data_IF_364286221777
#
_entry.id   IF_364286221777
#
_cell.length_a   1.000
_cell.length_b   1.000
_cell.length_c   1.000
_cell.angle_alpha   90.00
_cell.angle_beta   90.00
_cell.angle_gamma   90.00
#
_symmetry.space_group_name_H-M   'P 1'
#
loop_
_entity.id
_entity.type
_entity.pdbx_description
1 polymer ?
#
# COMPACT_ATOMS: atom_id res chain seq x y z
N UNK A 1 -55.30 -11.65 26.36
CA UNK A 1 -55.33 -13.36 25.61
C UNK A 1 -53.34 -12.82 25.91
N UNK A 2 -52.57 -13.49 26.35
CA UNK A 2 -51.40 -13.42 26.35
C UNK A 2 -50.69 -14.65 25.33
N UNK A 3 -49.98 -13.78 23.98
CA UNK A 3 -49.81 -14.68 23.36
C UNK A 3 -48.38 -15.48 23.96
N UNK A 4 -48.51 -16.81 24.38
CA UNK A 4 -47.04 -17.50 24.81
C UNK A 4 -46.33 -17.80 23.54
N UNK A 5 -44.97 -17.71 23.43
CA UNK A 5 -44.43 -17.94 21.86
C UNK A 5 -44.03 -19.64 21.98
N UNK A 6 -44.86 -20.85 21.26
CA UNK A 6 -43.87 -21.90 21.52
C UNK A 6 -42.12 -22.52 21.35
N UNK A 7 -42.11 -23.04 22.01
CA UNK A 7 -40.39 -23.12 22.26
C UNK A 7 -39.50 -23.39 21.01
N UNK A 8 -40.59 -23.62 20.23
CA UNK A 8 -40.37 -24.13 18.38
C UNK A 8 -40.17 -22.60 17.83
N UNK A 9 -41.31 -21.88 17.86
CA UNK A 9 -41.00 -20.35 17.51
C UNK A 9 -39.89 -19.67 18.39
N UNK A 10 -39.85 -19.69 19.32
CA UNK A 10 -38.83 -19.06 20.45
C UNK A 10 -36.80 -19.37 19.42
N UNK A 11 -37.11 -20.49 19.15
CA UNK A 11 -35.86 -20.96 18.95
C UNK A 11 -35.64 -20.64 17.44
N UNK A 12 -36.34 -20.62 16.65
CA UNK A 12 -36.74 -20.33 14.99
C UNK A 12 -36.48 -18.63 14.73
N UNK A 13 -36.50 -17.95 15.42
CA UNK A 13 -37.07 -16.21 15.99
C UNK A 13 -35.01 -16.13 16.20
N UNK A 14 -34.81 -17.17 17.14
CA UNK A 14 -33.02 -16.21 17.87
C UNK A 14 -32.66 -17.37 16.87
N UNK A 15 -32.78 -18.24 15.65
CA UNK A 15 -32.07 -19.05 14.48
C UNK A 15 -31.24 -17.60 13.61
N UNK A 16 -32.56 -17.52 12.97
CA UNK A 16 -32.73 -15.56 12.17
C UNK A 16 -32.10 -14.61 12.60
N UNK A 17 -32.52 -14.42 13.72
CA UNK A 17 -31.76 -13.25 14.45
C UNK A 17 -29.89 -13.55 14.65
N UNK A 18 -29.59 -14.55 14.76
CA UNK A 18 -28.70 -14.50 14.92
C UNK A 18 -28.18 -14.81 13.17
N UNK A 19 -28.78 -15.30 11.93
CA UNK A 19 -28.26 -15.89 10.64
C UNK A 19 -28.35 -13.77 10.22
N UNK A 20 -28.86 -13.49 10.37
CA UNK A 20 -28.61 -11.82 10.29
C UNK A 20 -28.11 -11.01 11.25
N UNK A 21 -27.36 -11.37 12.57
CA UNK A 21 -26.35 -10.89 13.15
C UNK A 21 -24.85 -10.87 12.05
N UNK A 22 -25.03 -12.32 11.67
CA UNK A 22 -23.49 -13.44 11.05
C UNK A 22 -23.52 -12.22 9.49
N UNK A 23 -24.53 -12.22 8.95
CA UNK A 23 -24.63 -11.35 7.57
C UNK A 23 -24.63 -10.15 7.87
N UNK A 24 -24.65 -9.62 8.57
CA UNK A 24 -24.48 -7.91 8.67
C UNK A 24 -22.95 -7.25 9.42
N UNK A 25 -22.46 -8.78 10.15
CA UNK A 25 -20.63 -8.74 10.70
C UNK A 25 -19.92 -9.12 9.39
N UNK A 26 -20.76 -9.93 8.37
CA UNK A 26 -19.70 -10.28 7.21
C UNK A 26 -19.69 -9.18 6.29
N UNK A 27 -21.37 -8.86 5.78
CA UNK A 27 -21.18 -7.58 5.10
C UNK A 27 -20.24 -6.52 5.97
N UNK A 28 -20.20 -6.00 6.70
CA UNK A 28 -19.75 -4.63 7.58
C UNK A 28 -18.24 -5.24 7.40
N UNK A 29 -17.27 -6.18 7.71
CA UNK A 29 -16.20 -6.59 7.44
C UNK A 29 -15.75 -6.25 5.87
N UNK A 30 -16.49 -6.73 4.75
CA UNK A 30 -16.48 -6.70 3.57
C UNK A 30 -16.42 -5.36 3.48
N UNK A 31 -17.15 -4.02 3.51
CA UNK A 31 -16.98 -3.06 3.51
C UNK A 31 -16.10 -1.97 4.15
N UNK A 32 -15.59 -2.68 5.65
CA UNK A 32 -14.37 -2.29 5.98
C UNK A 32 -12.98 -2.81 5.48
N UNK A 33 -12.95 -4.00 4.93
CA UNK A 33 -12.00 -4.43 3.92
C UNK A 33 -11.85 -3.82 2.55
N UNK A 34 -12.89 -3.39 1.76
CA UNK A 34 -12.84 -2.21 0.74
C UNK A 34 -12.33 -0.64 0.81
N UNK A 35 -12.54 -0.76 2.34
CA UNK A 35 -12.53 0.77 2.64
C UNK A 35 -10.86 1.15 2.97
N UNK A 36 -10.28 0.03 3.65
CA UNK A 36 -8.71 0.21 4.20
C UNK A 36 -7.61 -0.43 2.70
N UNK A 37 -8.47 -1.71 2.34
CA UNK A 37 -7.06 -2.42 1.08
C UNK A 37 -7.01 -1.92 -0.16
N UNK A 38 -6.57 -1.94 -1.13
CA UNK A 38 -6.79 -1.63 -2.67
C UNK A 38 -6.77 -3.73 -3.28
N UNK A 39 -7.74 -3.51 -4.00
CA UNK A 39 -8.64 -4.63 -4.48
C UNK A 39 -7.69 -5.70 -4.99
N UNK A 40 -6.69 -4.51 -5.95
CA UNK A 40 -5.72 -5.47 -6.73
C UNK A 40 -4.56 -5.99 -6.18
N UNK A 41 -3.69 -5.28 -5.11
CA UNK A 41 -2.94 -5.85 -4.61
C UNK A 41 -2.79 -6.23 -2.95
N UNK A 42 -3.67 -6.25 -2.65
CA UNK A 42 -4.17 -6.44 -1.12
C UNK A 42 -3.12 -5.70 -0.30
N UNK A 43 -2.46 -5.14 -0.41
CA UNK A 43 -2.07 -3.69 0.14
C UNK A 43 -3.12 -2.75 1.01
N UNK A 44 -2.84 -2.13 2.21
CA UNK A 44 -3.30 -0.71 2.77
C UNK A 44 -3.82 0.27 1.14
N UNK A 45 -4.81 0.22 1.26
CA UNK A 45 -5.00 1.41 0.15
C UNK A 45 -4.69 2.91 0.58
N UNK A 46 -5.23 4.30 -0.18
CA UNK A 46 -5.12 5.25 -0.55
C UNK A 46 -6.24 5.73 1.04
N UNK A 47 -6.66 5.40 1.31
CA UNK A 47 -7.65 6.09 2.82
C UNK A 47 -7.48 5.50 3.91
N UNK A 48 -6.37 4.18 3.93
CA UNK A 48 -5.58 3.72 5.52
C UNK A 48 -4.17 4.50 5.38
N UNK A 49 -3.79 5.38 4.31
CA UNK A 49 -2.67 5.83 4.22
C UNK A 49 -2.99 7.29 4.61
N UNK A 50 -4.31 7.93 4.05
CA UNK A 50 -4.52 9.53 4.79
C UNK A 50 -4.96 9.14 6.40
N UNK A 51 -5.54 8.01 6.56
CA UNK A 51 -5.88 7.92 8.18
C UNK A 51 -4.97 7.77 9.10
N UNK A 52 -3.57 7.28 8.37
CA UNK A 52 -2.26 6.95 9.22
C UNK A 52 -1.58 8.51 9.36
N UNK A 53 -1.51 9.22 8.26
CA UNK A 53 -1.21 10.69 8.30
C UNK A 53 -2.29 11.47 9.49
N UNK A 54 -3.14 11.39 9.69
CA UNK A 54 -4.25 12.20 10.67
C UNK A 54 -3.32 11.47 12.16
N UNK A 55 -3.11 10.28 12.54
CA UNK A 55 -2.62 9.69 13.18
C UNK A 55 -1.49 10.46 13.80
N UNK A 56 -0.34 10.14 12.84
CA UNK A 56 0.62 11.03 12.93
C UNK A 56 0.82 12.13 13.07
N UNK A 57 -0.07 13.06 13.08
CA UNK A 57 -0.19 14.36 12.77
C UNK A 57 -0.46 14.75 14.45
N UNK A 58 -1.35 13.80 14.92
CA UNK A 58 -1.77 14.01 15.82
C UNK A 58 -0.73 13.47 17.75
N UNK A 59 -0.34 12.51 17.37
CA UNK A 59 0.92 11.66 17.86
C UNK A 59 2.57 11.64 16.55
N UNK A 60 2.88 12.62 16.59
CA UNK A 60 4.02 12.36 15.90
C UNK A 60 4.88 11.12 17.01
N UNK A 61 5.66 10.66 15.58
CA UNK A 61 6.64 9.68 16.16
C UNK A 61 7.97 10.40 16.30
N UNK A 62 8.45 9.33 17.58
CA UNK A 62 10.19 9.72 17.81
C UNK A 62 11.10 9.64 16.28
N UNK A 63 10.62 8.72 15.94
CA UNK A 63 11.63 8.30 14.53
C UNK A 63 10.54 7.81 14.02
N UNK A 64 10.54 7.84 12.42
CA UNK A 64 9.65 6.94 11.47
C UNK A 64 10.84 7.74 10.09
N UNK A 65 10.77 6.09 8.94
CA UNK A 65 11.28 6.43 7.74
C UNK A 65 10.41 5.83 6.78
N UNK A 66 10.17 6.93 5.66
CA UNK A 66 9.45 6.78 4.79
C UNK A 66 10.00 6.07 3.17
N UNK A 67 9.48 4.92 3.00
CA UNK A 67 9.93 4.16 1.55
C UNK A 67 9.05 4.65 0.43
N UNK A 68 9.11 5.31 -0.39
CA UNK A 68 8.25 6.24 -1.74
C UNK A 68 9.21 5.36 -2.65
N UNK A 69 7.71 4.73 -3.19
CA UNK A 69 8.58 3.69 -4.57
C UNK A 69 7.03 3.87 -5.83
N UNK A 70 7.81 3.92 -7.25
CA UNK A 70 7.18 4.07 -8.31
C UNK A 70 7.60 3.09 -9.00
N UNK A 71 6.44 2.37 -10.01
CA UNK A 71 6.73 1.18 -11.22
C UNK A 71 7.20 2.09 -12.18
N UNK A 72 8.51 1.47 -12.84
CA UNK A 72 9.01 2.06 -13.66
C UNK A 72 8.14 1.26 -15.14
N UNK A 73 7.59 2.10 -15.94
CA UNK A 73 7.23 1.24 -17.29
C UNK A 73 6.04 0.57 -17.65
N UNK A 74 5.13 0.81 -16.21
CA UNK A 74 3.84 0.21 -16.38
C UNK A 74 3.20 1.00 -17.05
N UNK A 75 3.24 1.73 -18.26
CA UNK A 75 2.40 1.85 -19.23
C UNK A 75 2.72 1.37 -20.47
N UNK A 76 4.15 1.15 -20.44
CA UNK A 76 4.58 -0.01 -21.73
C UNK A 76 4.28 -0.93 -21.59
N UNK A 77 4.41 -1.54 -20.42
CA UNK A 77 4.29 -3.09 -20.41
C UNK A 77 2.31 -2.97 -20.48
N UNK A 78 1.54 -2.13 -20.14
CA UNK A 78 0.05 -2.17 -20.48
C UNK A 78 -0.20 -2.28 -22.17
N UNK A 79 1.07 -1.15 -23.34
CA UNK A 79 0.58 -0.99 -24.03
C UNK A 79 1.32 -2.40 -24.40
N UNK A 80 2.33 -3.01 -24.25
CA UNK A 80 3.03 -4.26 -25.05
C UNK A 80 2.33 -5.64 -24.74
N UNK A 81 2.13 -6.24 -23.43
CA UNK A 81 1.48 -6.79 -23.25
C UNK A 81 0.17 -7.03 -22.76
N UNK A 82 -0.35 -5.98 -22.11
CA UNK A 82 -2.09 -5.72 -21.66
C UNK A 82 -1.73 -5.57 -20.59
N UNK A 83 -3.18 -4.94 -20.32
CA UNK A 83 -3.48 -4.71 -18.63
C UNK A 83 -3.54 -6.10 -17.51
N UNK A 84 -3.46 -7.12 -17.89
CA UNK A 84 -3.39 -7.89 -17.18
C UNK A 84 -1.51 -8.00 -16.46
N UNK A 85 -0.63 -7.98 -17.78
CA UNK A 85 0.88 -7.77 -17.55
C UNK A 85 0.96 -6.62 -16.41
N UNK A 86 0.59 -5.97 -16.55
CA UNK A 86 0.38 -4.51 -16.17
C UNK A 86 0.04 -4.92 -13.91
N UNK A 87 -0.92 -5.36 -14.21
CA UNK A 87 -2.03 -5.87 -13.07
C UNK A 87 -0.99 -6.94 -12.20
N UNK A 88 -0.19 -7.96 -13.10
CA UNK A 88 0.69 -8.92 -12.37
C UNK A 88 1.99 -8.42 -11.88
N UNK A 89 2.31 -7.42 -12.89
CA UNK A 89 3.52 -6.33 -11.91
C UNK A 89 3.45 -5.76 -10.82
N UNK A 90 2.31 -5.21 -10.85
CA UNK A 90 1.52 -4.33 -9.59
C UNK A 90 1.84 -5.36 -8.38
N UNK A 91 0.95 -6.44 -8.43
CA UNK A 91 0.76 -7.37 -7.21
C UNK A 91 2.75 -7.65 -7.21
N UNK A 92 2.81 -8.57 -7.99
CA UNK A 92 4.51 -8.43 -7.72
C UNK A 92 5.64 -7.34 -6.95
N UNK A 93 4.88 -6.28 -7.11
CA UNK A 93 6.23 -5.14 -6.68
C UNK A 93 5.49 -4.89 -4.82
N UNK A 94 4.44 -5.09 -5.06
CA UNK A 94 3.43 -4.14 -3.85
C UNK A 94 3.86 -5.75 -2.98
N UNK A 95 3.77 -7.18 -3.46
CA UNK A 95 3.88 -8.10 -2.28
C UNK A 95 5.45 -8.32 -1.98
N UNK A 96 6.22 -8.14 -3.26
CA UNK A 96 7.93 -7.20 -2.76
C UNK A 96 8.11 -7.01 -1.49
N UNK A 97 7.35 -5.30 -1.28
CA UNK A 97 7.21 -4.37 -0.28
C UNK A 97 6.66 -4.74 0.77
N UNK A 98 5.76 -5.67 0.92
CA UNK A 98 5.18 -5.81 1.81
C UNK A 98 5.48 -6.86 2.40
N UNK A 99 6.26 -7.99 1.85
CA UNK A 99 7.39 -8.37 2.42
C UNK A 99 8.63 -7.84 3.41
N UNK A 100 8.84 -7.14 2.93
CA UNK A 100 10.48 -6.64 3.54
C UNK A 100 9.65 -5.58 4.38
N UNK A 101 8.84 -4.47 4.60
CA UNK A 101 8.20 -3.38 5.14
C UNK A 101 6.81 -3.86 6.18
N UNK A 102 6.04 -4.59 5.79
CA UNK A 102 4.85 -5.48 6.51
C UNK A 102 3.81 -5.19 5.77
N UNK A 103 3.00 -6.08 6.16
CA UNK A 103 1.42 -5.56 5.99
C UNK A 103 0.65 -4.31 6.41
N UNK A 104 1.13 -3.61 7.74
CA UNK A 104 0.71 -2.92 8.17
C UNK A 104 1.03 -1.41 8.08
N UNK A 105 1.94 -1.61 7.27
CA UNK A 105 3.09 -0.05 7.49
C UNK A 105 2.51 0.13 5.37
N UNK A 106 2.35 -1.03 4.63
CA UNK A 106 2.38 -0.86 3.04
C UNK A 106 1.54 -0.55 2.26
N UNK A 107 1.55 0.69 1.60
CA UNK A 107 -0.16 1.10 0.90
C UNK A 107 0.34 1.40 -0.23
N UNK A 108 -0.55 1.22 -0.88
CA UNK A 108 -0.35 1.27 -2.49
C UNK A 108 -1.71 2.99 -3.02
N UNK A 109 -0.68 3.64 -3.04
CA UNK A 109 -1.58 5.41 -2.93
C UNK A 109 -1.96 5.59 -4.51
N UNK A 110 -0.88 5.39 -5.09
CA UNK A 110 -1.94 5.90 -6.67
C UNK A 110 -1.63 4.51 -7.88
N UNK A 111 -1.60 4.39 -8.86
CA UNK A 111 -1.85 4.10 -9.83
C UNK A 111 -0.56 2.83 -9.97
N UNK A 112 0.67 3.37 -9.88
CA UNK A 112 1.80 2.84 -10.06
C UNK A 112 2.55 3.08 -8.40
N UNK A 113 2.15 3.96 -7.68
CA UNK A 113 2.82 4.77 -6.37
C UNK A 113 2.65 3.76 -5.29
N UNK A 114 3.92 3.41 -4.62
CA UNK A 114 3.49 2.92 -3.52
C UNK A 114 4.64 3.32 -2.48
N UNK A 115 4.21 3.03 -1.11
CA UNK A 115 4.59 3.58 0.10
C UNK A 115 4.90 2.79 1.16
N UNK A 116 5.82 2.43 2.02
CA UNK A 116 5.94 1.98 3.67
C UNK A 116 6.34 3.06 4.48
N UNK A 117 5.91 2.96 5.90
CA UNK A 117 6.49 2.92 6.75
C UNK A 117 7.33 2.37 7.22
N UNK A 118 8.19 2.37 8.28
CA UNK A 118 9.23 1.95 9.44
C UNK A 118 9.32 2.80 10.66
N UNK A 119 9.89 2.12 11.43
CA UNK A 119 10.66 3.28 12.46
C UNK A 119 11.72 2.21 13.36
N UNK A 120 11.18 1.00 13.15
CA UNK A 120 12.40 -0.19 13.58
C UNK A 120 13.40 -0.79 12.77
N UNK A 121 13.59 -0.02 11.69
CA UNK A 121 14.72 -1.13 10.73
C UNK A 121 15.68 0.69 10.91
N UNK A 122 17.07 0.07 10.85
CA UNK A 122 17.96 0.72 10.56
C UNK A 122 18.60 1.60 9.38
N UNK A 123 18.98 1.99 9.14
CA UNK A 123 19.58 2.54 7.48
C UNK A 123 20.07 1.46 6.63
N UNK A 124 20.67 1.10 6.98
CA UNK A 124 21.69 -0.08 6.32
C UNK A 124 20.51 -1.37 5.87
N UNK A 125 19.62 -1.73 6.99
CA UNK A 125 18.38 -2.90 7.02
C UNK A 125 17.55 -2.23 5.87
N UNK A 126 16.99 -1.47 5.88
CA UNK A 126 16.43 -0.61 4.38
C UNK A 126 16.98 -0.81 3.24
N UNK A 127 18.24 -0.25 3.19
CA UNK A 127 18.81 0.32 2.15
C UNK A 127 18.97 -1.42 1.19
N UNK A 128 19.13 -2.64 2.31
CA UNK A 128 19.53 -3.97 1.98
C UNK A 128 18.27 -4.34 1.20
N UNK A 129 16.84 -4.14 2.49
CA UNK A 129 15.51 -4.64 1.61
C UNK A 129 15.19 -4.24 0.34
N UNK A 130 15.90 -2.77 0.48
CA UNK A 130 15.54 -1.87 -0.93
C UNK A 130 16.20 -3.02 -1.93
N UNK A 131 17.84 -2.89 -1.78
CA UNK A 131 18.29 -3.56 -2.73
C UNK A 131 17.69 -5.28 -3.42
N UNK A 132 17.12 -5.98 -1.93
CA UNK A 132 16.74 -7.25 -2.19
C UNK A 132 15.65 -7.09 -3.17
N UNK A 133 14.73 -6.00 -3.17
CA UNK A 133 13.21 -5.80 -3.82
C UNK A 133 14.15 -5.51 -5.33
N UNK A 134 14.70 -4.61 -5.90
CA UNK A 134 15.04 -4.51 -7.28
C UNK A 134 15.92 -5.58 -7.28
N UNK A 135 16.54 -6.76 -6.99
CA UNK A 135 16.88 -7.65 -7.59
C UNK A 135 15.60 -8.88 -7.61
N UNK A 136 14.68 -9.02 -6.79
CA UNK A 136 13.50 -9.80 -7.38
C UNK A 136 12.94 -9.36 -8.62
N UNK A 137 12.87 -7.56 -8.77
CA UNK A 137 11.86 -7.30 -9.90
C UNK A 137 12.59 -7.61 -10.90
N UNK A 138 14.23 -6.99 -10.89
CA UNK A 138 14.91 -7.28 -12.35
C UNK A 138 14.77 -9.12 -12.74
N UNK A 139 14.76 -10.30 -11.82
CA UNK A 139 14.75 -11.14 -12.66
C UNK A 139 13.06 -11.73 -13.30
N UNK A 140 12.37 -10.49 -13.22
CA UNK A 140 11.31 -10.40 -13.70
C UNK A 140 11.48 -9.57 -14.84
N UNK A 141 12.31 -9.12 -14.85
CA UNK A 141 12.12 -7.53 -16.22
C UNK A 141 11.49 -6.56 -15.99
N UNK A 142 10.92 -6.59 -14.18
CA UNK A 142 10.28 -5.42 -13.65
C UNK A 142 11.39 -4.25 -12.87
N UNK A 143 10.94 -3.03 -12.79
CA UNK A 143 11.71 -2.06 -12.59
C UNK A 143 11.01 -1.15 -11.49
N UNK A 144 11.18 -0.92 -10.34
CA UNK A 144 10.77 0.47 -9.48
C UNK A 144 11.86 1.59 -9.13
N UNK A 145 11.50 2.69 -9.12
CA UNK A 145 12.57 3.51 -8.48
C UNK A 145 12.09 4.08 -6.92
N UNK A 146 12.75 4.27 -5.71
CA UNK A 146 12.41 4.44 -4.85
C UNK A 146 13.47 5.76 -3.81
N UNK A 147 12.75 6.37 -3.40
CA UNK A 147 12.89 7.48 -2.40
C UNK A 147 12.88 6.93 -0.54
N UNK A 148 14.27 7.39 -0.39
CA UNK A 148 14.23 6.88 1.43
C UNK A 148 14.14 8.08 2.36
N UNK A 149 13.41 8.81 3.12
CA UNK A 149 13.97 9.26 4.07
C UNK A 149 13.27 9.38 5.74
N UNK A 150 14.50 9.80 6.13
CA UNK A 150 14.13 9.35 7.59
C UNK A 150 13.68 11.14 8.71
N UNK A 151 13.30 10.82 9.13
CA UNK A 151 12.01 11.68 10.21
C UNK A 151 13.49 12.13 11.20
N UNK A 152 13.77 13.49 11.04
CA UNK A 152 14.99 14.24 11.37
C UNK A 152 14.35 14.93 12.85
N UNK A 153 14.72 15.27 14.16
CA UNK A 153 14.02 15.89 15.03
C UNK A 153 13.45 16.90 14.34
N UNK A 154 11.95 17.38 14.81
CA UNK A 154 11.19 18.77 14.89
C UNK A 154 10.70 18.87 13.30
N UNK A 155 10.66 17.98 12.58
CA UNK A 155 10.60 17.31 10.61
C UNK A 155 8.86 17.13 11.09
N UNK A 156 7.92 17.52 9.71
CA UNK A 156 6.68 16.87 9.94
C UNK A 156 6.69 16.13 9.04
N UNK A 157 5.69 14.76 8.95
CA UNK A 157 5.53 13.56 8.17
C UNK A 157 5.38 13.97 6.53
N UNK A 158 4.55 15.63 6.76
CA UNK A 158 4.39 15.46 5.40
C UNK A 158 5.45 16.21 4.65
N UNK A 159 6.48 16.53 5.29
CA UNK A 159 8.09 16.99 4.82
C UNK A 159 9.43 15.89 4.62
N UNK A 160 8.48 14.94 5.22
CA UNK A 160 9.21 13.39 5.30
C UNK A 160 8.90 12.74 3.74
N UNK A 161 7.65 12.71 3.49
CA UNK A 161 6.95 12.16 2.68
C UNK A 161 7.84 12.87 1.62
N UNK A 162 7.60 14.38 1.46
CA UNK A 162 7.78 14.83 0.40
C UNK A 162 9.45 14.74 -0.46
N UNK A 163 9.90 14.49 0.68
CA UNK A 163 11.47 14.71 0.91
C UNK A 163 11.79 12.83 0.34
N UNK A 164 11.08 11.97 0.52
CA UNK A 164 10.96 10.20 0.21
C UNK A 164 10.70 10.27 -1.26
N UNK A 165 9.68 11.32 -2.19
CA UNK A 165 8.94 11.46 -3.38
C UNK A 165 9.95 12.29 -4.55
N UNK A 166 10.50 12.96 -3.82
CA UNK A 166 11.63 13.82 -4.35
C UNK A 166 13.00 12.61 -4.40
N UNK A 167 13.31 12.31 -3.56
CA UNK A 167 14.35 10.97 -4.10
C UNK A 167 14.06 9.84 -5.12
N UNK A 168 13.06 9.65 -5.00
CA UNK A 168 12.14 8.45 -6.04
C UNK A 168 12.16 9.08 -7.13
N UNK A 169 11.60 10.43 -7.37
CA UNK A 169 11.56 11.23 -8.79
C UNK A 169 13.24 11.47 -9.49
N UNK A 170 14.02 11.49 -8.09
CA UNK A 170 15.73 11.71 -9.18
C UNK A 170 15.79 10.09 -9.62
N UNK A 171 15.80 9.07 -8.89
CA UNK A 171 16.04 7.69 -9.16
C UNK A 171 15.34 7.50 -10.42
N UNK A 172 14.44 7.63 -10.54
CA UNK A 172 13.33 7.76 -11.73
C UNK A 172 13.59 8.10 -12.55
N UNK A 173 14.02 8.98 -12.78
CA UNK A 173 15.04 10.54 -13.94
C UNK A 173 15.90 9.92 -14.00
N UNK A 174 17.01 9.17 -13.84
CA UNK A 174 18.45 8.66 -13.70
C UNK A 174 18.23 6.90 -14.04
N UNK A 175 17.27 6.31 -14.29
CA UNK A 175 16.87 5.22 -14.69
C UNK A 175 16.23 5.17 -15.71
N UNK A 176 15.65 6.42 -16.35
CA UNK A 176 15.13 6.56 -17.79
C UNK A 176 16.25 7.24 -18.76
N UNK A 177 17.32 8.44 -18.07
CA UNK A 177 18.75 8.76 -18.89
C UNK A 177 19.34 7.77 -19.44
N UNK A 178 19.66 6.40 -18.49
CA UNK A 178 20.43 5.48 -18.67
C UNK A 178 19.95 4.51 -19.67
N UNK A 179 18.77 4.69 -20.29
CA UNK A 179 17.56 4.43 -21.05
C UNK A 179 17.99 4.77 -22.37
N UNK A 180 18.34 6.06 -22.34
CA UNK A 180 18.42 7.06 -23.54
C UNK A 180 16.76 7.39 -24.17
N UNK A 181 16.32 7.25 -23.00
CA UNK A 181 14.18 7.54 -23.27
C UNK A 181 14.14 8.96 -22.64
N UNK A 182 13.52 10.14 -22.92
CA UNK A 182 13.26 11.09 -21.78
C UNK A 182 12.24 10.49 -20.80
N UNK A 183 12.35 10.81 -19.26
CA UNK A 183 11.47 10.83 -18.42
C UNK A 183 10.03 11.20 -19.06
N UNK A 184 9.21 10.20 -19.10
CA UNK A 184 8.07 10.76 -18.79
C UNK A 184 7.21 11.24 -17.36
N UNK A 185 7.10 12.28 -17.31
CA UNK A 185 7.10 13.24 -16.21
C UNK A 185 5.27 13.15 -16.81
N UNK A 186 4.86 12.27 -15.65
CA UNK A 186 3.14 12.84 -15.58
C UNK A 186 2.86 13.55 -14.24
N UNK A 187 2.37 14.88 -15.45
CA UNK A 187 2.54 15.76 -14.45
C UNK A 187 0.96 15.75 -14.34
N UNK A 188 0.86 15.57 -13.06
CA UNK A 188 -0.45 15.99 -12.74
C UNK A 188 -0.78 17.96 -11.67
#
# INVERSE_FOLDING_TARGET
MKHSWSSTELLDAVALSFSMLYHNMRSFSIIQKMGTTDTLTGLLNRNSFELRLDEYQLNPPDALTCIYADVNGLHDMNNTQGHKAGDEMLRFIGGAMQKQFGSSCTYRIGGDEFLAFTDDKTPDAIEDSILHIKQLLKQRGYHASFGVERLQGGGTVDELIKAAEQKMYREKRSYYEKLGIPARIDAD
#
